data_IF_414998598475
#
_entry.id   IF_414998598475
#
_cell.length_a   1.000
_cell.length_b   1.000
_cell.length_c   1.000
_cell.angle_alpha   90.00
_cell.angle_beta   90.00
_cell.angle_gamma   90.00
#
_symmetry.space_group_name_H-M   'P 1'
#
loop_
_entity.id
_entity.type
_entity.pdbx_description
1 polymer ?
#
# COMPACT_ATOMS: atom_id res chain seq x y z
N UNK A 1 -3.79 4.25 -14.67
CA UNK A 1 -3.53 4.21 -13.25
C UNK A 1 -2.77 4.16 -12.52
N UNK A 2 -2.44 4.53 -11.75
CA UNK A 2 -1.18 5.13 -10.88
C UNK A 2 -0.84 3.55 -10.43
N UNK A 3 0.58 3.28 -10.67
CA UNK A 3 1.15 2.08 -10.28
C UNK A 3 1.00 1.79 -8.86
N UNK A 4 0.70 2.25 -8.29
CA UNK A 4 0.01 2.29 -6.85
C UNK A 4 -1.42 2.25 -6.34
N UNK A 5 -1.79 2.52 -7.35
CA UNK A 5 -3.87 1.99 -7.00
C UNK A 5 -3.67 0.24 -7.91
N UNK A 6 -2.93 0.27 -9.08
CA UNK A 6 -3.18 -1.28 -9.25
C UNK A 6 -2.45 -2.12 -8.15
N UNK A 7 -1.09 -1.98 -7.59
CA UNK A 7 -0.63 -2.48 -6.22
C UNK A 7 -1.44 -2.61 -5.19
N UNK A 8 -2.36 -1.60 -5.02
CA UNK A 8 -3.69 -1.79 -3.80
C UNK A 8 -4.71 -2.47 -4.33
N UNK A 9 -5.36 -2.80 -5.65
CA UNK A 9 -6.30 -3.92 -6.27
C UNK A 9 -5.40 -5.46 -5.91
N UNK A 10 -4.25 -5.42 -6.58
CA UNK A 10 -3.52 -6.49 -6.51
C UNK A 10 -3.40 -6.94 -5.31
N UNK A 11 -3.14 -6.25 -4.22
CA UNK A 11 -2.38 -6.94 -2.91
C UNK A 11 -4.14 -7.14 -2.32
N UNK A 12 -5.41 -6.22 -2.50
CA UNK A 12 -6.55 -7.08 -2.22
C UNK A 12 -6.79 -8.33 -2.80
N UNK A 13 -6.67 -8.67 -4.08
CA UNK A 13 -7.02 -9.94 -4.62
C UNK A 13 -6.24 -11.30 -4.17
N UNK A 14 -4.69 -10.82 -4.05
CA UNK A 14 -3.99 -11.57 -3.09
C UNK A 14 -4.46 -11.88 -1.89
N UNK A 15 -4.76 -11.30 -0.82
CA UNK A 15 -5.30 -11.52 0.23
C UNK A 15 -6.72 -12.19 0.08
N UNK A 16 -7.39 -12.05 -0.63
CA UNK A 16 -8.75 -12.85 -0.84
C UNK A 16 -8.25 -14.07 -1.08
N UNK A 17 -7.42 -14.51 -1.77
CA UNK A 17 -6.95 -15.92 -2.21
C UNK A 17 -6.62 -16.23 -1.30
N UNK A 18 -5.51 -15.86 -0.54
CA UNK A 18 -4.63 -16.29 0.65
C UNK A 18 -5.73 -16.25 1.74
N UNK A 19 -6.73 -15.97 1.77
CA UNK A 19 -8.09 -16.01 3.05
C UNK A 19 -8.75 -17.44 2.09
N UNK A 20 -9.15 -17.52 0.97
CA UNK A 20 -9.48 -18.87 0.50
C UNK A 20 -9.01 -20.35 0.64
N UNK A 21 -7.32 -19.98 0.26
CA UNK A 21 -6.66 -20.67 0.71
C UNK A 21 -6.69 -21.59 2.25
N UNK A 22 -6.46 -19.98 3.02
CA UNK A 22 -6.51 -20.95 4.55
C UNK A 22 -7.97 -20.85 4.83
N UNK A 23 -8.96 -21.21 4.74
CA UNK A 23 -10.62 -21.47 4.76
C UNK A 23 -10.57 -22.58 3.86
N UNK A 24 -10.16 -23.52 2.62
CA UNK A 24 -10.00 -24.64 2.42
C UNK A 24 -9.12 -25.64 2.91
N UNK A 25 -8.20 -25.44 3.75
CA UNK A 25 -7.07 -25.95 4.60
C UNK A 25 -8.11 -26.20 6.09
N UNK A 26 -8.42 -25.60 6.73
CA UNK A 26 -9.42 -25.20 7.42
C UNK A 26 -10.56 -26.35 7.59
N UNK A 27 -11.39 -26.08 6.28
CA UNK A 27 -12.32 -27.32 5.54
C UNK A 27 -11.85 -28.38 5.64
N UNK A 28 -10.75 -28.73 5.16
CA UNK A 28 -9.68 -30.17 4.71
C UNK A 28 -9.53 -30.65 6.14
N UNK A 29 -8.97 -29.76 7.28
CA UNK A 29 -8.56 -30.56 8.57
C UNK A 29 -9.72 -30.92 8.84
N UNK A 30 -10.87 -29.77 9.13
CA UNK A 30 -11.98 -30.05 9.94
C UNK A 30 -12.92 -31.91 9.76
N UNK A 31 -12.71 -31.80 7.83
CA UNK A 31 -13.52 -33.04 7.44
C UNK A 31 -12.60 -34.45 7.86
N UNK A 32 -11.29 -33.94 8.05
CA UNK A 32 -10.05 -35.10 8.09
C UNK A 32 -10.71 -35.81 9.50
N UNK A 33 -10.21 -34.79 10.87
CA UNK A 33 -10.56 -34.88 12.12
C UNK A 33 -12.36 -35.91 12.22
N UNK A 34 -13.34 -35.18 11.71
CA UNK A 34 -14.43 -35.64 11.35
C UNK A 34 -14.56 -37.52 10.87
N UNK A 35 -13.81 -37.46 10.45
CA UNK A 35 -13.57 -39.00 9.94
C UNK A 35 -12.57 -39.60 10.62
N UNK A 36 -12.28 -39.16 11.72
CA UNK A 36 -11.14 -40.44 12.18
C UNK A 36 -9.78 -40.48 11.51
N UNK A 37 -9.36 -39.71 10.45
CA UNK A 37 -8.28 -40.19 10.10
C UNK A 37 -7.41 -39.05 9.79
N UNK A 38 -6.42 -39.41 9.78
CA UNK A 38 -4.87 -38.85 10.39
C UNK A 38 -3.99 -38.47 8.84
N UNK A 39 -4.45 -36.90 9.11
CA UNK A 39 -3.81 -35.98 7.93
C UNK A 39 -2.56 -36.15 7.72
N UNK A 40 -1.99 -37.02 6.43
CA UNK A 40 -1.03 -37.58 6.24
C UNK A 40 -0.54 -36.53 5.45
N UNK A 41 -1.01 -36.17 4.50
CA UNK A 41 -0.45 -34.36 3.57
C UNK A 41 -1.38 -33.60 3.07
N UNK A 42 -1.41 -32.31 2.91
CA UNK A 42 -2.16 -31.57 1.99
C UNK A 42 -2.45 -32.08 0.81
N UNK A 43 -3.70 -31.76 0.21
CA UNK A 43 -3.27 -31.67 -1.52
C UNK A 43 -2.93 -30.59 -2.03
N UNK A 44 -2.00 -30.78 -3.27
CA UNK A 44 -1.29 -30.19 -4.06
C UNK A 44 -1.88 -28.72 -4.26
N UNK A 45 -3.05 -28.95 -4.59
CA UNK A 45 -4.03 -28.00 -4.94
C UNK A 45 -3.93 -26.58 -4.07
N UNK A 46 -4.36 -26.92 -2.67
CA UNK A 46 -4.31 -26.02 -1.69
C UNK A 46 -3.36 -25.36 -1.32
N UNK A 47 -2.14 -26.43 -1.75
CA UNK A 47 -0.39 -25.84 -1.82
C UNK A 47 0.08 -24.81 -2.36
N UNK A 48 -0.39 -25.16 -3.75
CA UNK A 48 -0.39 -24.13 -4.66
C UNK A 48 -1.26 -22.79 -4.96
N UNK A 49 -2.48 -23.28 -4.50
CA UNK A 49 -3.04 -22.04 -4.32
C UNK A 49 -2.61 -21.03 -3.07
N UNK A 50 -2.12 -21.37 -1.66
CA UNK A 50 -1.54 -20.78 -1.30
C UNK A 50 -0.68 -20.29 -1.72
N UNK A 51 0.51 -21.14 -2.38
CA UNK A 51 1.74 -20.49 -2.72
C UNK A 51 1.90 -19.07 -3.66
N UNK A 52 0.54 -19.26 -4.42
CA UNK A 52 0.37 -18.50 -5.98
C UNK A 52 -0.25 -16.82 -5.53
N UNK A 53 -1.06 -17.04 -4.02
CA UNK A 53 -1.85 -15.76 -3.38
C UNK A 53 -0.83 -15.29 -2.62
N UNK A 54 -0.28 -16.13 -1.53
CA UNK A 54 1.35 -15.41 -1.13
C UNK A 54 1.96 -14.77 -2.13
N UNK A 55 2.23 -14.82 -3.29
CA UNK A 55 3.45 -13.93 -4.28
C UNK A 55 2.15 -13.12 -4.80
N UNK A 56 1.52 -13.01 -5.19
CA UNK A 56 0.40 -12.17 -5.59
C UNK A 56 0.21 -11.22 -4.69
N UNK A 57 -0.10 -11.79 -3.43
CA UNK A 57 -0.31 -10.73 -2.31
C UNK A 57 1.09 -9.87 -2.08
N UNK A 58 2.29 -10.58 -1.88
CA UNK A 58 3.70 -9.40 -1.81
C UNK A 58 4.07 -8.96 -2.92
N UNK A 59 4.06 -9.44 -4.38
CA UNK A 59 3.78 -8.61 -5.58
C UNK A 59 2.70 -7.00 -5.37
N UNK A 60 1.31 -7.30 -4.43
CA UNK A 60 0.55 -6.19 -4.66
C UNK A 60 1.56 -5.30 -3.26
N UNK A 61 1.11 -5.50 -2.54
CA UNK A 61 2.04 -4.72 -1.11
C UNK A 61 3.18 -4.36 -1.81
N UNK A 62 4.05 -4.63 -2.80
CA UNK A 62 5.49 -3.97 -3.28
C UNK A 62 4.90 -2.72 -4.11
N UNK A 63 4.57 -2.63 -5.09
CA UNK A 63 3.81 -1.88 -5.72
C UNK A 63 3.11 -1.18 -5.40
N UNK A 64 2.45 -1.29 -4.17
CA UNK A 64 1.44 -0.62 -3.17
C UNK A 64 2.63 0.57 -3.03
N UNK A 65 3.30 0.23 -1.90
CA UNK A 65 4.52 0.91 -1.35
C UNK A 65 4.68 2.30 -1.98
N UNK A 66 4.84 2.12 -3.79
CA UNK A 66 5.01 3.69 -4.58
C UNK A 66 6.55 3.90 -4.54
N UNK A 67 7.42 4.91 -5.55
CA UNK A 67 8.26 5.01 -5.93
C UNK A 67 9.14 5.99 -4.37
N UNK A 68 10.14 5.04 -4.12
CA UNK A 68 10.88 5.62 -3.16
C UNK A 68 11.14 7.43 -3.69
N UNK A 69 11.63 8.12 -2.42
CA UNK A 69 11.76 9.52 -2.26
C UNK A 69 13.09 9.94 -2.43
N UNK A 70 13.70 10.72 -3.66
CA UNK A 70 15.25 11.01 -3.69
C UNK A 70 15.94 11.27 -2.56
N UNK A 71 16.84 11.12 -1.77
CA UNK A 71 17.52 11.93 -0.55
C UNK A 71 18.48 13.11 -1.40
N UNK A 72 18.33 13.71 -2.38
CA UNK A 72 19.12 14.68 -2.43
C UNK A 72 18.28 16.28 -2.40
N UNK A 73 18.40 16.73 -1.52
CA UNK A 73 17.69 18.30 -1.13
C UNK A 73 17.91 19.29 -2.50
N UNK A 74 18.50 19.52 -3.36
CA UNK A 74 18.43 19.73 -4.78
C UNK A 74 16.94 19.36 -5.25
N UNK A 75 16.85 18.30 -5.46
CA UNK A 75 15.56 17.09 -6.07
C UNK A 75 13.98 18.09 -5.60
N UNK A 76 14.07 18.72 -3.92
CA UNK A 76 13.29 19.25 -3.31
C UNK A 76 13.30 20.77 -3.97
N UNK A 77 14.50 21.19 -3.81
CA UNK A 77 14.80 22.30 -3.77
C UNK A 77 14.15 22.94 -5.31
N UNK A 78 14.86 22.31 -6.37
CA UNK A 78 13.97 22.69 -8.00
C UNK A 78 12.69 22.80 -8.50
N UNK A 79 11.79 22.13 -7.44
CA UNK A 79 10.56 22.08 -6.94
C UNK A 79 9.60 23.16 -6.93
N UNK A 80 10.58 24.21 -5.58
CA UNK A 80 9.95 25.25 -4.47
C UNK A 80 10.43 26.45 -5.66
N UNK A 81 10.04 27.54 -5.95
CA UNK A 81 10.05 29.00 -6.55
C UNK A 81 11.04 29.62 -5.37
N UNK A 82 11.88 30.30 -5.95
CA UNK A 82 12.12 31.54 -4.64
C UNK A 82 11.07 32.55 -3.84
N UNK A 83 10.24 32.70 -4.32
CA UNK A 83 9.33 33.40 -3.54
C UNK A 83 8.67 32.48 -2.21
N UNK A 84 8.29 30.78 -2.81
CA UNK A 84 8.37 30.16 -1.75
C UNK A 84 9.35 29.75 -0.57
N UNK A 85 10.64 30.33 -1.00
CA UNK A 85 11.64 29.98 -0.20
C UNK A 85 12.20 31.13 0.64
N UNK A 86 12.05 32.19 0.07
CA UNK A 86 12.17 33.77 0.92
C UNK A 86 10.92 34.20 1.21
N UNK A 87 9.62 33.44 1.52
CA UNK A 87 8.85 33.99 2.67
C UNK A 87 9.24 33.24 3.82
N UNK A 88 9.17 34.18 4.73
CA UNK A 88 9.91 34.01 5.94
C UNK A 88 8.69 34.25 6.87
N UNK A 89 7.74 33.20 7.18
CA UNK A 89 6.50 33.36 8.37
C UNK A 89 6.48 33.96 9.64
N UNK A 90 7.17 33.86 10.10
CA UNK A 90 8.06 34.39 11.50
C UNK A 90 8.17 36.00 11.57
N UNK A 91 8.85 36.50 9.72
CA UNK A 91 8.62 38.04 9.91
C UNK A 91 7.97 38.69 9.30
N UNK A 92 6.45 38.44 9.10
CA UNK A 92 5.68 38.92 8.18
C UNK A 92 5.23 40.01 8.58
N UNK A 93 4.99 40.68 8.13
CA UNK A 93 4.30 41.95 8.60
C UNK A 93 3.00 42.43 7.95
N UNK A 94 1.92 42.94 9.23
CA UNK A 94 0.76 43.11 8.42
C UNK A 94 0.32 44.50 7.61
N UNK A 95 1.38 45.35 8.03
CA UNK A 95 1.60 46.98 7.31
C UNK A 95 2.03 46.68 6.09
N UNK A 96 1.19 46.53 5.36
CA UNK A 96 1.52 46.09 4.18
C UNK A 96 0.50 46.75 3.39
N UNK A 97 0.54 47.19 1.53
CA UNK A 97 -0.64 48.24 0.50
C UNK A 97 -1.86 47.14 0.55
N UNK A 98 -1.62 45.53 0.71
CA UNK A 98 -2.86 44.48 0.72
C UNK A 98 -3.88 45.45 2.02
N UNK A 99 -3.59 46.11 2.77
CA UNK A 99 -4.37 45.93 4.28
C UNK A 99 -5.74 46.78 3.98
N UNK A 100 -5.65 47.68 3.13
CA UNK A 100 -6.47 48.45 2.67
C UNK A 100 -7.75 47.57 1.33
N UNK A 101 -7.06 46.84 1.29
CA UNK A 101 -7.95 46.24 -0.44
C UNK A 101 -8.77 45.10 0.29
N UNK A 102 -8.27 44.46 1.29
CA UNK A 102 -9.22 43.03 1.83
C UNK A 102 -9.99 43.41 3.31
N UNK A 103 -10.38 44.64 3.33
CA UNK A 103 -11.32 45.05 4.06
C UNK A 103 -12.71 45.39 3.19
N UNK A 104 -13.54 44.18 3.83
CA UNK A 104 -14.89 43.92 3.14
C UNK A 104 -15.55 43.05 4.07
#
# INVERSE_FOLDING_TARGET
>A
MSTVKVGKILGWIGFLLLFHSAYSTYEHLSYLKAVDKIPNYMPIEITVECLVSVSICTIGIILAAGPLKPILIKHGLAKKTIDEIDTHPSFNTFNHRGRLMKSS
#
